data_IF_680382770978
#
_entry.id   IF_680382770978
#
_cell.length_a   1.000
_cell.length_b   1.000
_cell.length_c   1.000
_cell.angle_alpha   90.00
_cell.angle_beta   90.00
_cell.angle_gamma   90.00
#
_symmetry.space_group_name_H-M   'P 1'
#
loop_
_entity.id
_entity.type
_entity.pdbx_description
1 polymer ?
#
# COMPACT_ATOMS: atom_id res chain seq x y z
N UNK A 1 -8.37 -11.16 18.25
CA UNK A 1 -8.59 -10.36 18.31
C UNK A 1 -7.91 -9.61 16.78
N UNK A 2 -8.42 -8.48 16.81
CA UNK A 2 -7.70 -7.78 15.37
C UNK A 2 -6.33 -7.17 15.25
N UNK A 3 -5.48 -8.05 14.60
CA UNK A 3 -3.88 -6.96 14.76
C UNK A 3 -4.25 -5.27 14.19
N UNK A 4 -3.48 -4.51 14.55
CA UNK A 4 -3.85 -2.94 14.25
C UNK A 4 -2.89 -2.92 13.40
N UNK A 5 -3.25 -2.53 11.78
CA UNK A 5 -2.05 -2.49 10.83
C UNK A 5 -2.01 -0.53 10.41
N UNK A 6 -1.29 -0.17 10.28
CA UNK A 6 -0.56 1.11 10.02
C UNK A 6 -0.14 1.01 8.37
N UNK A 7 -1.06 2.07 7.90
CA UNK A 7 -0.35 1.55 6.62
C UNK A 7 0.51 2.90 6.47
N UNK A 8 1.88 2.82 5.40
CA UNK A 8 3.42 3.74 5.38
C UNK A 8 3.35 3.78 3.76
N UNK A 9 4.19 4.93 3.51
CA UNK A 9 4.38 5.22 1.94
C UNK A 9 5.09 3.76 1.16
N UNK A 10 5.58 3.12 2.18
CA UNK A 10 6.92 2.18 1.88
C UNK A 10 6.23 0.65 2.27
N UNK A 11 5.13 0.82 2.69
CA UNK A 11 3.99 -0.52 3.27
C UNK A 11 3.30 -0.52 4.31
N UNK A 12 3.59 -1.36 5.14
CA UNK A 12 2.69 -1.23 6.48
C UNK A 12 3.44 -1.92 7.71
N UNK A 13 2.81 -1.86 9.21
CA UNK A 13 3.34 -2.09 10.08
C UNK A 13 2.00 -2.93 10.86
N UNK A 14 2.36 -3.43 11.04
CA UNK A 14 1.00 -4.72 12.05
C UNK A 14 1.54 -4.54 13.56
N UNK A 15 0.70 -4.16 14.22
CA UNK A 15 1.21 -4.02 15.38
C UNK A 15 0.25 -5.15 16.47
N UNK A 16 1.42 -5.87 16.52
CA UNK A 16 0.91 -7.22 17.06
C UNK A 16 0.93 -7.03 18.47
N UNK A 17 1.48 -6.20 19.53
CA UNK A 17 1.30 -6.20 20.66
C UNK A 17 1.77 -4.96 21.19
N UNK A 18 0.87 -3.64 22.21
CA UNK A 18 1.32 -2.24 22.55
C UNK A 18 1.02 -2.25 24.05
N UNK A 19 1.65 -2.22 24.91
CA UNK A 19 1.29 -1.98 26.18
C UNK A 19 2.55 -1.22 26.84
N UNK A 20 2.52 -0.75 28.44
CA UNK A 20 3.51 -0.08 28.75
C UNK A 20 4.65 -0.06 29.01
N UNK A 21 5.47 -1.50 28.38
CA UNK A 21 6.70 -2.54 28.32
C UNK A 21 7.47 -2.21 27.44
N UNK A 22 6.32 -2.46 26.38
CA UNK A 22 6.96 -2.75 25.18
C UNK A 22 5.67 -2.49 23.94
N UNK A 23 6.69 -2.21 22.30
CA UNK A 23 6.18 -2.61 21.20
C UNK A 23 5.99 -3.63 20.76
N UNK A 24 5.41 -4.39 19.87
CA UNK A 24 5.94 -5.55 19.14
C UNK A 24 5.43 -5.49 17.52
N UNK A 25 6.06 -5.48 17.12
CA UNK A 25 5.44 -5.11 15.33
C UNK A 25 6.00 -6.18 14.30
N UNK A 26 5.15 -6.41 13.05
CA UNK A 26 5.67 -6.85 12.02
C UNK A 26 5.79 -5.65 10.70
N UNK A 27 6.81 -5.54 10.03
CA UNK A 27 6.90 -4.29 9.29
C UNK A 27 7.18 -5.12 8.07
N UNK A 28 6.21 -4.43 7.04
CA UNK A 28 6.61 -5.00 6.05
C UNK A 28 7.04 -3.86 4.58
N UNK A 29 8.38 -3.89 3.97
CA UNK A 29 8.58 -2.65 2.98
C UNK A 29 8.54 -3.66 2.15
N UNK A 30 7.93 -2.49 1.01
CA UNK A 30 8.14 -2.66 -0.40
C UNK A 30 9.21 -2.76 -1.06
N UNK A 31 9.40 -3.90 -2.33
CA UNK A 31 11.02 -3.46 -2.95
C UNK A 31 11.07 -2.14 -3.61
N UNK A 32 12.32 -1.69 -3.64
CA UNK A 32 12.33 -0.35 -3.71
C UNK A 32 12.16 0.96 -2.94
N UNK A 33 11.31 0.44 -2.06
CA UNK A 33 11.12 1.76 -1.29
C UNK A 33 12.06 1.97 0.45
N UNK A 34 11.48 2.90 1.00
CA UNK A 34 13.00 2.80 2.24
C UNK A 34 12.20 4.21 3.39
N UNK A 35 12.26 3.35 4.31
CA UNK A 35 11.40 4.02 5.58
C UNK A 35 12.56 5.60 5.52
N UNK A 36 12.02 6.70 6.37
CA UNK A 36 12.54 7.75 6.81
C UNK A 36 13.90 7.33 7.75
N UNK A 37 14.88 8.62 7.07
CA UNK A 37 15.84 8.15 7.93
C UNK A 37 15.29 9.70 9.07
N UNK A 38 15.70 8.81 10.05
CA UNK A 38 15.18 9.19 11.49
C UNK A 38 16.37 8.72 13.02
N UNK A 39 15.74 9.51 13.80
CA UNK A 39 15.83 9.07 14.88
C UNK A 39 15.19 8.90 16.14
N UNK A 40 14.93 8.54 17.19
CA UNK A 40 14.32 8.47 18.26
C UNK A 40 15.03 8.79 19.47
N UNK A 41 14.68 9.62 20.44
CA UNK A 41 15.09 10.14 21.55
C UNK A 41 15.24 9.29 22.71
N UNK A 42 14.01 8.28 22.76
CA UNK A 42 13.66 7.60 24.20
C UNK A 42 13.73 6.08 23.41
N UNK A 43 12.88 6.11 22.54
CA UNK A 43 12.96 4.42 22.08
C UNK A 43 14.18 3.42 21.87
N UNK A 44 14.00 2.41 22.75
CA UNK A 44 14.71 1.43 22.33
C UNK A 44 13.68 0.47 21.51
N UNK A 45 15.12 -0.11 20.01
CA UNK A 45 14.87 -0.72 19.14
C UNK A 45 15.78 -2.22 18.82
N UNK A 46 15.21 -3.35 18.44
CA UNK A 46 15.74 -4.14 17.67
C UNK A 46 14.45 -4.94 16.51
N UNK A 47 15.45 -4.59 15.30
CA UNK A 47 14.96 -5.25 13.95
C UNK A 47 15.16 -6.76 13.71
N UNK A 48 14.43 -7.38 13.32
CA UNK A 48 15.25 -8.36 13.01
C UNK A 48 14.56 -8.86 11.44
N UNK A 49 15.31 -9.04 10.34
CA UNK A 49 14.96 -9.33 8.95
C UNK A 49 15.05 -10.60 8.93
N UNK A 50 13.04 -10.99 9.01
CA UNK A 50 12.37 -12.12 9.07
C UNK A 50 12.87 -13.11 7.56
N UNK A 51 12.58 -11.97 6.46
CA UNK A 51 13.37 -12.41 4.65
C UNK A 51 13.17 -11.01 4.16
N UNK A 52 13.98 -11.46 3.03
CA UNK A 52 14.21 -10.75 1.52
C UNK A 52 15.32 -9.77 2.01
N UNK A 53 15.90 -8.77 1.36
CA UNK A 53 17.46 -8.00 1.24
C UNK A 53 16.99 -6.76 1.60
N UNK A 54 17.74 -6.18 2.14
CA UNK A 54 17.61 -4.86 2.45
C UNK A 54 19.30 -3.69 3.03
N UNK A 55 19.16 -3.04 2.37
CA UNK A 55 20.40 -2.14 2.94
C UNK A 55 19.88 -1.57 4.41
N UNK A 56 20.97 -1.52 5.23
CA UNK A 56 20.33 -1.10 6.47
C UNK A 56 21.56 0.11 6.73
N UNK A 57 21.23 1.66 6.73
CA UNK A 57 21.88 2.42 7.52
C UNK A 57 22.29 2.98 8.82
N UNK A 58 22.69 2.59 9.62
CA UNK A 58 23.13 2.71 10.76
C UNK A 58 24.45 3.71 11.59
N UNK A 59 23.94 5.14 12.40
CA UNK A 59 24.98 5.93 12.83
C UNK A 59 25.74 5.28 13.81
N UNK A 60 27.31 5.11 13.79
CA UNK A 60 28.35 3.99 14.93
C UNK A 60 28.10 5.35 15.84
N UNK A 61 29.38 5.10 16.94
CA UNK A 61 29.56 5.33 17.98
C UNK A 61 30.44 6.82 18.00
N UNK A 62 31.27 6.95 16.85
CA UNK A 62 32.04 7.66 16.31
C UNK A 62 30.58 9.08 15.15
N UNK A 63 29.63 8.62 15.21
CA UNK A 63 28.96 9.21 14.27
C UNK A 63 28.59 9.51 12.96
N UNK A 64 29.32 8.32 12.44
CA UNK A 64 29.52 7.65 11.20
C UNK A 64 28.34 7.01 10.69
N UNK A 65 27.14 6.98 9.72
CA UNK A 65 26.80 5.98 8.94
C UNK A 65 27.31 5.32 8.36
N UNK A 66 27.33 4.25 8.64
CA UNK A 66 27.40 3.01 7.90
C UNK A 66 26.52 2.10 7.16
N UNK A 67 26.74 1.75 6.40
CA UNK A 67 25.68 0.96 5.43
C UNK A 67 26.10 -0.20 4.85
N UNK A 68 25.23 -1.14 5.29
CA UNK A 68 25.51 -2.72 5.10
C UNK A 68 24.29 -3.39 3.61
N UNK A 69 24.19 -4.33 3.08
CA UNK A 69 23.56 -4.90 2.56
C UNK A 69 22.98 -6.47 3.23
N UNK A 70 22.18 -6.76 3.86
CA UNK A 70 21.69 -7.63 4.70
C UNK A 70 20.71 -8.62 4.10
N UNK A 71 20.38 -9.89 4.47
CA UNK A 71 20.03 -10.82 3.52
C UNK A 71 18.64 -11.10 5.46
N UNK A 72 18.17 -12.12 5.30
CA UNK A 72 17.25 -12.71 6.32
C UNK A 72 17.89 -13.26 7.33
N UNK A 73 17.83 -13.30 9.01
CA UNK A 73 18.59 -13.69 9.88
C UNK A 73 19.26 -13.16 10.40
N UNK A 74 19.43 -11.52 9.59
CA UNK A 74 20.39 -10.25 10.45
C UNK A 74 19.20 -9.58 11.27
N UNK A 75 19.90 -9.01 12.32
CA UNK A 75 19.09 -8.32 13.35
C UNK A 75 20.21 -7.20 13.75
N UNK A 76 19.66 -5.86 14.42
CA UNK A 76 20.37 -4.95 14.66
C UNK A 76 19.25 -4.04 15.93
N UNK A 77 20.09 -3.66 16.72
CA UNK A 77 19.60 -2.46 18.09
C UNK A 77 20.14 -1.52 17.91
N UNK A 78 19.22 -0.48 17.54
CA UNK A 78 19.20 0.80 17.54
C UNK A 78 18.83 1.69 18.97
N UNK A 79 19.71 1.95 19.78
CA UNK A 79 19.95 2.74 20.76
C UNK A 79 18.99 4.41 20.13
N UNK A 80 18.85 4.65 21.65
CA UNK A 80 18.30 6.31 21.37
C UNK A 80 19.53 7.31 20.76
N UNK A 81 19.09 7.69 20.11
CA UNK A 81 19.93 9.03 19.33
C UNK A 81 20.90 8.57 18.21
N UNK A 82 20.39 7.50 17.72
CA UNK A 82 20.97 6.89 16.27
C UNK A 82 20.50 6.92 15.41
N UNK A 83 21.35 7.28 14.39
CA UNK A 83 20.25 7.31 12.79
C UNK A 83 20.33 6.37 12.22
N UNK A 84 18.81 6.26 11.68
CA UNK A 84 18.72 4.92 11.05
C UNK A 84 18.01 4.88 9.73
N UNK A 85 18.23 4.26 8.72
CA UNK A 85 17.03 3.60 7.85
C UNK A 85 16.84 2.73 7.29
N UNK A 86 16.10 1.89 6.77
CA UNK A 86 15.80 0.76 6.04
C UNK A 86 15.53 0.91 4.42
N UNK A 87 16.62 0.44 3.87
CA UNK A 87 16.17 0.68 2.28
C UNK A 87 15.96 -1.04 1.55
N UNK A 88 14.33 -1.13 0.98
CA UNK A 88 14.20 -2.41 0.96
C UNK A 88 14.92 -2.73 -0.80
N UNK A 89 15.75 -4.01 -0.61
CA UNK A 89 15.68 -4.08 -2.23
C UNK A 89 15.28 -5.34 -3.25
N UNK A 90 14.68 -6.25 -2.13
CA UNK A 90 13.20 -6.75 -2.73
C UNK A 90 12.53 -6.30 -1.97
N UNK A 91 10.77 -7.25 -1.49
CA UNK A 91 9.99 -6.61 -0.23
C UNK A 91 11.06 -7.52 0.51
N UNK A 92 10.49 -6.75 1.83
CA UNK A 92 11.07 -7.53 3.14
C UNK A 92 10.06 -7.65 4.42
N UNK A 93 10.48 -8.45 5.12
CA UNK A 93 9.79 -8.56 6.41
C UNK A 93 10.51 -8.11 7.69
N UNK A 94 10.35 -7.29 8.02
CA UNK A 94 10.91 -7.05 9.78
C UNK A 94 10.11 -7.39 10.73
N UNK A 95 10.98 -7.62 11.84
CA UNK A 95 9.70 -8.08 13.48
C UNK A 95 10.55 -6.72 13.84
N UNK A 96 9.92 -6.12 14.75
CA UNK A 96 10.60 -5.40 15.54
C UNK A 96 9.93 -5.31 17.15
N UNK A 97 10.91 -5.40 18.10
CA UNK A 97 10.74 -5.41 19.71
C UNK A 97 11.22 -3.68 19.91
N UNK A 98 10.23 -3.21 20.84
CA UNK A 98 11.16 -1.91 21.18
C UNK A 98 10.16 -1.01 21.98
N UNK A 99 10.40 -0.49 22.92
CA UNK A 99 10.01 0.37 24.00
C UNK A 99 9.15 1.08 23.64
N UNK A 100 7.91 1.63 24.48
CA UNK A 100 6.66 1.68 24.06
C UNK A 100 6.46 3.06 23.74
N UNK A 101 7.13 3.87 23.24
CA UNK A 101 7.63 5.03 22.57
C UNK A 101 7.50 5.07 21.00
N UNK A 102 6.24 4.88 20.90
CA UNK A 102 6.08 4.47 19.38
C UNK A 102 5.88 5.92 18.32
N UNK A 103 5.37 7.22 18.87
CA UNK A 103 5.30 8.21 18.76
C UNK A 103 6.76 8.87 18.53
N UNK A 104 7.74 8.52 19.13
CA UNK A 104 9.09 9.07 19.41
C UNK A 104 10.06 8.64 18.25
N UNK A 105 9.59 9.91 16.96
CA UNK A 105 10.47 9.46 15.97
C UNK A 105 10.47 10.96 15.14
N UNK A 106 11.73 11.27 14.94
CA UNK A 106 12.41 12.77 14.38
C UNK A 106 12.94 12.35 13.18
N UNK A 107 12.52 12.89 12.11
CA UNK A 107 12.81 12.79 10.83
C UNK A 107 13.93 13.79 10.13
N UNK A 108 14.96 13.13 9.39
CA UNK A 108 15.90 14.18 8.83
C UNK A 108 15.69 14.40 7.69
N UNK A 109 15.52 12.94 6.81
CA UNK A 109 14.74 12.70 5.36
C UNK A 109 13.93 11.89 5.52
N UNK A 110 12.51 12.33 4.64
CA UNK A 110 11.84 11.86 4.11
C UNK A 110 10.90 11.64 2.97
N UNK A 111 10.90 11.06 1.86
CA UNK A 111 10.68 11.10 0.65
C UNK A 111 9.05 11.73 0.51
N UNK A 112 8.26 11.17 1.57
CA UNK A 112 6.86 11.75 1.73
C UNK A 112 6.40 13.04 2.77
N UNK A 113 7.34 13.51 3.06
CA UNK A 113 6.94 14.75 3.82
C UNK A 113 6.55 14.78 5.05
N UNK A 114 6.74 13.48 5.72
CA UNK A 114 5.55 12.82 6.92
C UNK A 114 6.19 13.96 8.27
N UNK A 115 5.39 14.36 8.72
CA UNK A 115 5.55 15.15 10.35
C UNK A 115 5.81 13.83 11.42
N UNK A 116 7.21 14.91 11.96
CA UNK A 116 7.49 13.97 13.04
C UNK A 116 6.21 13.55 14.34
N UNK A 117 6.66 12.54 14.50
CA UNK A 117 6.08 12.18 15.75
C UNK A 117 4.30 11.47 15.76
N UNK A 118 3.51 11.68 14.39
CA UNK A 118 2.42 11.06 13.70
C UNK A 118 2.72 10.17 13.43
N UNK A 119 1.98 8.99 13.87
CA UNK A 119 2.69 7.37 13.58
C UNK A 119 1.15 6.75 12.86
N UNK A 120 0.38 7.16 13.63
CA UNK A 120 -1.12 6.41 13.25
C UNK A 120 -1.89 7.04 12.59
N UNK A 121 -1.99 8.11 11.92
CA UNK A 121 -2.31 8.52 10.73
C UNK A 121 -1.92 8.86 9.28
N UNK A 122 -0.83 8.86 9.52
CA UNK A 122 0.39 8.47 8.01
C UNK A 122 -0.05 8.21 6.58
N UNK A 123 -0.86 7.78 6.46
CA UNK A 123 -1.29 6.35 5.46
C UNK A 123 -2.66 6.26 5.84
N UNK A 124 -3.68 6.49 4.14
CA UNK A 124 -4.42 5.62 4.43
C UNK A 124 -3.95 4.54 4.01
N UNK A 125 -5.35 3.39 3.65
CA UNK A 125 -5.28 1.93 2.88
C UNK A 125 -5.33 2.49 1.77
N UNK A 126 -3.90 1.60 0.59
CA UNK A 126 -3.88 1.83 -0.71
C UNK A 126 -5.19 1.13 -1.13
N UNK A 127 -5.41 1.80 -2.72
CA UNK A 127 -6.67 1.37 -3.44
C UNK A 127 -6.05 1.12 -4.76
N UNK A 128 -6.82 0.29 -5.39
CA UNK A 128 -6.82 0.07 -6.68
C UNK A 128 -7.68 0.52 -7.61
N UNK A 129 -7.83 1.40 -8.35
CA UNK A 129 -8.79 1.97 -9.34
C UNK A 129 -8.85 1.46 -10.07
N UNK A 130 -10.07 1.21 -10.49
CA UNK A 130 -10.58 0.02 -12.16
C UNK A 130 -11.21 0.82 -12.68
N UNK A 131 -10.98 1.38 -14.28
CA UNK A 131 -11.85 2.56 -14.97
C UNK A 131 -13.02 1.55 -15.87
N UNK A 132 -14.10 0.66 -15.23
CA UNK A 132 -15.02 -0.04 -16.30
C UNK A 132 -16.20 0.86 -16.57
N UNK A 133 -15.94 2.08 -17.23
CA UNK A 133 -17.02 2.56 -17.22
C UNK A 133 -17.44 2.85 -19.00
N UNK A 134 -16.20 2.69 -19.68
CA UNK A 134 -16.49 2.81 -21.15
C UNK A 134 -16.72 2.23 -21.78
N UNK A 135 -17.33 2.19 -22.98
CA UNK A 135 -18.74 1.11 -24.02
C UNK A 135 -17.59 0.21 -24.63
N UNK A 136 -16.16 0.39 -24.94
CA UNK A 136 -15.43 -0.71 -24.91
C UNK A 136 -15.75 -0.75 -27.13
N UNK A 137 -15.71 0.33 -27.33
CA UNK A 137 -16.27 0.83 -29.40
C UNK A 137 -15.40 -0.04 -30.14
N UNK A 138 -13.98 -0.29 -29.88
CA UNK A 138 -12.65 -0.45 -30.14
C UNK A 138 -12.88 -1.96 -30.94
N UNK A 139 -13.93 -3.01 -29.97
CA UNK A 139 -14.08 -4.44 -29.57
C UNK A 139 -15.50 -4.56 -30.14
N UNK A 140 -15.87 -3.79 -31.44
CA UNK A 140 -16.91 -4.19 -32.20
C UNK A 140 -17.84 -4.87 -31.51
N UNK A 141 -18.67 -5.99 -32.13
CA UNK A 141 -19.66 -7.03 -31.60
C UNK A 141 -19.04 -7.85 -29.97
N UNK A 142 -17.96 -7.43 -30.16
CA UNK A 142 -17.65 -8.38 -28.47
C UNK A 142 -18.09 -7.66 -27.00
N UNK A 143 -18.41 -5.95 -27.50
CA UNK A 143 -18.32 -5.31 -26.55
C UNK A 143 -20.19 -4.53 -26.36
N UNK A 144 -20.86 -5.57 -27.34
CA UNK A 144 -22.23 -4.97 -27.34
C UNK A 144 -23.03 -5.61 -26.44
N UNK A 145 -23.07 -6.69 -25.82
CA UNK A 145 -24.01 -7.18 -24.82
C UNK A 145 -23.11 -7.21 -23.13
N UNK A 146 -21.67 -7.18 -23.52
CA UNK A 146 -21.18 -7.06 -21.91
C UNK A 146 -19.65 -6.07 -21.84
N UNK A 147 -19.89 -5.68 -20.73
CA UNK A 147 -18.85 -4.75 -20.30
C UNK A 147 -17.24 -5.32 -20.94
N UNK A 148 -16.69 -4.39 -21.43
CA UNK A 148 -15.05 -5.28 -21.62
C UNK A 148 -13.95 -6.18 -20.75
N UNK A 149 -14.19 -5.34 -19.61
CA UNK A 149 -13.63 -6.00 -18.40
C UNK A 149 -14.07 -7.17 -18.32
N UNK A 150 -15.25 -7.54 -18.27
CA UNK A 150 -15.62 -9.28 -18.54
C UNK A 150 -15.43 -10.18 -19.31
N UNK A 151 -15.16 -9.62 -20.79
CA UNK A 151 -14.88 -10.36 -21.58
C UNK A 151 -14.06 -11.46 -21.28
N UNK A 152 -14.07 -12.41 -21.50
CA UNK A 152 -12.72 -13.73 -20.92
C UNK A 152 -11.42 -13.93 -21.50
N UNK A 153 -10.55 -13.41 -20.74
CA UNK A 153 -9.35 -13.73 -21.24
C UNK A 153 -8.81 -15.41 -20.26
N UNK A 154 -8.27 -16.45 -20.95
CA UNK A 154 -8.39 -17.74 -20.49
C UNK A 154 -9.29 -17.88 -19.68
N UNK A 155 -8.91 -18.05 -18.49
CA UNK A 155 -10.49 -18.90 -17.71
C UNK A 155 -11.26 -17.48 -17.17
N UNK A 156 -10.61 -16.70 -16.90
CA UNK A 156 -11.11 -15.69 -16.17
C UNK A 156 -11.76 -14.17 -16.93
N UNK A 157 -12.36 -13.33 -16.14
CA UNK A 157 -12.97 -11.97 -17.13
C UNK A 157 -11.41 -11.19 -16.51
N UNK A 158 -11.33 -10.33 -17.81
CA UNK A 158 -10.17 -9.19 -17.96
C UNK A 158 -9.89 -8.31 -16.65
N UNK A 159 -11.14 -8.14 -15.70
CA UNK A 159 -11.06 -7.34 -14.20
C UNK A 159 -10.21 -8.04 -12.67
N UNK A 160 -10.71 -9.53 -13.27
CA UNK A 160 -10.23 -10.38 -12.39
C UNK A 160 -8.75 -10.35 -12.26
N UNK A 161 -7.71 -10.29 -13.61
CA UNK A 161 -6.53 -10.62 -13.75
C UNK A 161 -6.08 -8.96 -13.20
N UNK A 162 -6.55 -7.96 -12.85
CA UNK A 162 -6.31 -6.93 -12.90
C UNK A 162 -6.29 -7.00 -11.43
N UNK A 163 -7.51 -6.96 -10.72
CA UNK A 163 -7.83 -7.80 -9.40
C UNK A 163 -6.86 -8.53 -8.27
N UNK A 164 -6.87 -9.47 -9.02
CA UNK A 164 -5.15 -10.37 -8.59
C UNK A 164 -4.10 -10.14 -8.36
N UNK A 165 -3.50 -9.14 -9.34
CA UNK A 165 -2.37 -8.73 -9.09
C UNK A 165 -2.30 -7.66 -7.76
N UNK A 166 -2.94 -7.22 -7.14
CA UNK A 166 -2.78 -6.55 -6.26
C UNK A 166 -3.12 -7.03 -4.52
N UNK A 167 -2.46 -7.15 -3.63
CA UNK A 167 -2.50 -7.61 -2.58
C UNK A 167 -3.82 -7.42 -1.65
N UNK A 168 -4.47 -8.65 -0.97
CA UNK A 168 -6.07 -8.30 -0.56
C UNK A 168 -6.16 -7.52 0.41
N UNK A 169 -5.13 -6.88 0.88
CA UNK A 169 -5.11 -5.58 2.01
C UNK A 169 -6.08 -4.50 1.32
N UNK A 170 -5.54 -4.02 -0.20
CA UNK A 170 -6.15 -3.45 -1.42
C UNK A 170 -7.56 -3.12 -1.13
N UNK A 171 -7.73 -1.49 -0.87
CA UNK A 171 -9.55 -1.26 -1.60
C UNK A 171 -9.53 -1.22 -2.71
N UNK A 172 -10.52 -1.80 -3.12
CA UNK A 172 -11.14 -1.97 -5.21
C UNK A 172 -11.80 -0.66 -4.96
N UNK A 173 -11.74 0.19 -5.91
CA UNK A 173 -12.30 1.22 -6.21
C UNK A 173 -12.82 1.40 -8.16
N UNK A 174 -14.10 0.66 -8.29
CA UNK A 174 -14.57 0.50 -9.93
C UNK A 174 -15.36 1.38 -10.17
N UNK A 175 -14.85 2.33 -11.30
CA UNK A 175 -15.92 3.20 -12.17
C UNK A 175 -16.44 2.54 -12.68
N UNK A 176 -17.71 2.44 -12.73
CA UNK A 176 -18.99 1.92 -13.30
C UNK A 176 -19.57 3.14 -14.70
N UNK A 177 -19.89 2.63 -15.78
CA UNK A 177 -20.69 3.06 -16.51
C UNK A 177 -21.43 2.01 -17.67
N UNK A 178 -21.18 1.56 -18.47
CA UNK A 178 -21.65 0.94 -19.81
C UNK A 178 -21.63 -0.36 -19.01
N UNK A 179 -22.95 -0.77 -19.07
CA UNK A 179 -23.20 -2.27 -18.40
C UNK A 179 -22.49 -2.58 -17.07
N UNK A 180 -22.39 -1.24 -16.34
CA UNK A 180 -22.25 -1.29 -14.80
C UNK A 180 -22.40 -2.53 -13.76
N UNK A 181 -23.57 -2.62 -13.94
CA UNK A 181 -24.55 -3.35 -13.21
C UNK A 181 -23.75 -4.97 -12.70
N UNK A 182 -23.67 -5.18 -14.52
CA UNK A 182 -22.98 -6.82 -14.32
C UNK A 182 -21.85 -6.58 -14.07
N UNK A 183 -20.90 -5.67 -14.45
CA UNK A 183 -19.71 -5.68 -13.72
C UNK A 183 -19.76 -5.47 -12.18
N UNK A 184 -20.24 -4.84 -11.34
CA UNK A 184 -20.74 -4.79 -10.04
C UNK A 184 -20.67 -6.75 -9.33
N UNK A 185 -21.77 -6.69 -10.31
CA UNK A 185 -22.38 -8.17 -9.80
C UNK A 185 -21.57 -9.09 -9.98
N UNK A 186 -20.43 -8.66 -11.00
CA UNK A 186 -19.17 -10.20 -11.15
C UNK A 186 -18.37 -9.97 -9.80
N UNK A 187 -17.72 -8.58 -9.72
CA UNK A 187 -16.78 -8.19 -8.96
C UNK A 187 -17.38 -8.70 -7.45
N UNK A 188 -18.70 -8.36 -6.95
CA UNK A 188 -19.12 -8.93 -5.69
C UNK A 188 -19.51 -10.78 -5.67
N UNK A 189 -19.14 -11.37 -6.63
CA UNK A 189 -19.91 -12.63 -6.96
C UNK A 189 -18.36 -13.61 -6.45
N UNK A 190 -17.35 -13.26 -7.50
CA UNK A 190 -16.20 -13.91 -7.56
C UNK A 190 -15.51 -13.30 -7.13
N UNK A 191 -15.19 -12.06 -6.64
CA UNK A 191 -14.38 -11.79 -5.51
C UNK A 191 -14.96 -10.88 -3.76
N UNK A 192 -15.77 -12.05 -3.36
CA UNK A 192 -16.36 -11.55 -2.30
C UNK A 192 -15.27 -11.44 -1.27
N UNK A 193 -14.19 -11.89 -1.19
CA UNK A 193 -13.55 -11.41 0.29
C UNK A 193 -12.33 -9.93 -0.47
N UNK A 194 -12.91 -9.64 -1.56
CA UNK A 194 -12.59 -8.38 -1.59
C UNK A 194 -13.42 -6.91 -1.03
N UNK A 195 -13.07 -5.80 -0.64
CA UNK A 195 -13.41 -4.54 -0.40
C UNK A 195 -13.49 -3.26 -1.82
N UNK A 196 -15.11 -3.58 -1.90
CA UNK A 196 -15.35 -2.45 -3.48
C UNK A 196 -15.96 -1.23 -2.77
N UNK A 197 -15.43 -0.27 -3.52
CA UNK A 197 -16.51 1.25 -3.45
C UNK A 197 -16.48 1.00 -5.42
N UNK A 198 -18.06 1.35 -5.47
CA UNK A 198 -18.42 1.62 -7.15
C UNK A 198 -18.98 3.10 -6.76
N UNK A 199 -17.99 3.48 -8.07
CA UNK A 199 -18.31 4.83 -8.24
C UNK A 199 -19.16 4.81 -10.00
N UNK A 200 -20.49 5.06 -9.86
CA UNK A 200 -21.09 5.37 -11.14
C UNK A 200 -20.74 6.76 -11.70
N UNK A 201 -20.80 6.38 -13.16
CA UNK A 201 -20.29 7.59 -14.17
C UNK A 201 -21.78 8.58 -14.39
N UNK A 202 -22.02 9.30 -14.71
CA UNK A 202 -23.36 9.59 -14.39
C UNK A 202 -23.06 10.13 -16.60
N UNK A 203 -22.25 9.92 -17.31
CA UNK A 203 -22.04 9.98 -18.53
C UNK A 203 -21.05 8.91 -19.22
N UNK A 204 -20.95 8.33 -19.84
CA UNK A 204 -19.87 7.30 -20.34
C UNK A 204 -19.98 6.99 -22.38
N UNK A 205 -20.51 7.97 -22.63
CA UNK A 205 -20.51 7.89 -24.18
C UNK A 205 -20.87 9.16 -24.44
N UNK A 206 -20.06 9.47 -25.98
CA UNK A 206 -19.97 10.86 -26.21
C UNK A 206 -18.54 12.10 -26.08
N UNK A 207 -18.53 13.29 -26.89
CA UNK A 207 -17.70 14.20 -26.85
C UNK A 207 -17.56 14.18 -25.15
N UNK A 208 -15.94 14.84 -24.53
CA UNK A 208 -15.96 14.83 -23.25
C UNK A 208 -16.06 13.62 -22.04
N UNK A 209 -16.56 12.20 -21.94
CA UNK A 209 -16.25 11.01 -21.68
C UNK A 209 -14.94 10.49 -22.15
N UNK A 210 -14.51 9.54 -20.78
CA UNK A 210 -12.70 9.25 -21.41
C UNK A 210 -12.44 8.70 -19.92
N UNK A 211 -11.31 8.26 -19.76
CA UNK A 211 -10.43 7.90 -18.66
C UNK A 211 -10.26 8.69 -17.99
N UNK A 212 -10.07 10.49 -18.23
CA UNK A 212 -9.57 11.15 -17.22
C UNK A 212 -11.52 11.91 -16.57
N UNK A 213 -12.16 11.81 -17.69
CA UNK A 213 -13.18 12.00 -17.04
C UNK A 213 -14.16 10.93 -15.65
N UNK A 214 -13.50 9.72 -16.30
CA UNK A 214 -14.11 8.83 -15.01
C UNK A 214 -13.58 8.51 -14.16
N UNK A 215 -11.94 8.99 -14.24
CA UNK A 215 -10.56 9.04 -12.81
C UNK A 215 -12.04 10.50 -11.95
N UNK A 216 -12.10 11.91 -12.61
CA UNK A 216 -12.91 12.87 -11.92
C UNK A 216 -13.37 12.58 -11.28
N UNK A 217 -14.77 11.40 -11.65
CA UNK A 217 -15.85 11.37 -11.02
C UNK A 217 -15.76 10.40 -9.34
N UNK A 218 -14.30 10.13 -9.43
CA UNK A 218 -13.86 9.14 -7.94
C UNK A 218 -12.81 9.84 -7.79
N UNK A 219 -12.39 11.16 -7.95
CA UNK A 219 -11.75 12.00 -7.11
C UNK A 219 -11.66 12.17 -5.75
N UNK A 220 -12.91 12.11 -5.10
CA UNK A 220 -13.06 12.49 -3.64
C UNK A 220 -12.71 11.27 -2.64
N UNK A 221 -12.59 9.99 -3.42
CA UNK A 221 -12.34 9.01 -3.11
C UNK A 221 -10.71 8.58 -2.52
N UNK A 222 -9.83 9.41 -3.48
CA UNK A 222 -8.40 9.42 -4.04
C UNK A 222 -8.03 10.11 -2.55
N UNK A 223 -7.53 9.41 -1.86
CA UNK A 223 -6.72 9.95 -0.58
C UNK A 223 -5.18 9.57 -0.58
N UNK A 224 -4.49 8.75 -0.98
CA UNK A 224 -3.31 8.60 -0.88
C UNK A 224 -3.02 7.83 -1.86
N UNK A 225 -2.12 6.52 -2.47
CA UNK A 225 -1.86 6.16 -3.06
C UNK A 225 -2.65 5.24 -3.64
N UNK A 226 -2.55 5.12 -5.37
CA UNK A 226 -3.31 4.51 -6.14
C UNK A 226 -2.49 4.00 -7.27
N UNK A 227 -3.22 2.69 -7.59
CA UNK A 227 -2.95 1.96 -8.65
C UNK A 227 -3.90 2.62 -9.27
N UNK A 228 -3.79 2.66 -11.21
CA UNK A 228 -4.74 2.35 -11.95
C UNK A 228 -5.10 1.11 -13.01
N UNK A 229 -5.95 0.51 -13.25
CA UNK A 229 -5.98 -0.47 -13.68
C UNK A 229 -7.40 -0.73 -15.09
#
# INVERSE_FOLDING_TARGET
>A
MSVKTIYKPWGREEWLELNDKYCYKRIYINAGTKTSYQYHEMKLETNYLIEGTAEFWLENDEGVVEKTIEEAGYFVTVKPFRKHRVVAITDIILQEVSTPEVNDVIRIDDDSNREDGKIEHEHKKPALCILAAGLGSRLENLSEHINKGLLPLDNKAIISHIIEKVSIDYDIIVVLGYRGDMVREYCESAHSDRNFTFVNVDKYEGKGTGPGYSIKQAKELFTTTYLFG
#
